data_IF_212863954260
#
_entry.id   IF_212863954260
#
_cell.length_a   1.000
_cell.length_b   1.000
_cell.length_c   1.000
_cell.angle_alpha   90.00
_cell.angle_beta   90.00
_cell.angle_gamma   90.00
#
_symmetry.space_group_name_H-M   'P 1'
#
loop_
_entity.id
_entity.type
_entity.pdbx_description
1 polymer ?
#
# COMPACT_ATOMS: atom_id res chain seq x y z
N UNK A 1 44.68 -50.48 4.16
CA UNK A 1 46.09 -49.73 3.25
C UNK A 1 45.62 -48.60 3.79
N UNK A 2 45.81 -48.14 4.85
CA UNK A 2 47.03 -46.78 5.04
C UNK A 2 46.46 -45.48 4.81
N UNK A 3 46.08 -44.82 5.76
CA UNK A 3 46.44 -44.02 6.96
C UNK A 3 47.46 -42.68 6.41
N UNK A 4 47.18 -41.36 6.65
CA UNK A 4 46.91 -40.32 7.77
C UNK A 4 47.67 -39.32 7.36
N UNK A 5 47.51 -38.07 8.01
CA UNK A 5 46.94 -37.23 8.68
C UNK A 5 46.59 -36.01 8.01
N UNK A 6 46.07 -35.04 9.24
CA UNK A 6 45.32 -33.47 9.11
C UNK A 6 46.67 -33.14 10.22
N UNK A 7 47.26 -31.62 10.06
CA UNK A 7 48.03 -30.83 11.37
C UNK A 7 46.80 -29.99 11.75
N UNK A 8 47.02 -29.96 12.99
CA UNK A 8 46.43 -29.38 14.57
C UNK A 8 45.95 -27.65 14.38
N UNK A 9 45.06 -26.99 15.33
CA UNK A 9 44.61 -26.17 15.22
C UNK A 9 46.06 -25.81 17.42
N UNK A 10 46.97 -24.51 16.54
CA UNK A 10 47.54 -23.99 18.13
C UNK A 10 46.81 -22.65 18.72
N UNK A 11 46.48 -23.06 19.90
CA UNK A 11 46.47 -22.03 20.97
C UNK A 11 47.77 -21.10 21.57
N UNK A 12 47.39 -19.58 21.56
CA UNK A 12 48.48 -18.97 22.35
C UNK A 12 48.04 -17.95 23.35
N UNK A 13 47.63 -18.65 24.56
CA UNK A 13 48.39 -18.11 26.22
C UNK A 13 49.00 -16.78 26.38
N UNK A 14 48.05 -16.24 27.56
CA UNK A 14 48.61 -15.10 28.49
C UNK A 14 49.66 -15.80 29.08
N UNK A 15 50.59 -14.64 29.29
CA UNK A 15 51.81 -14.63 30.27
C UNK A 15 52.19 -13.15 31.13
N UNK A 16 52.15 -13.55 32.30
CA UNK A 16 52.07 -12.40 33.42
C UNK A 16 53.02 -12.43 34.38
N UNK A 17 53.75 -11.26 34.92
CA UNK A 17 54.68 -10.89 35.86
C UNK A 17 55.74 -11.51 35.92
N UNK A 18 57.19 -10.88 36.65
CA UNK A 18 56.43 -10.22 37.82
C UNK A 18 57.93 -8.27 37.90
N UNK A 19 57.84 -7.68 38.84
CA UNK A 19 58.52 -7.11 39.91
C UNK A 19 59.52 -6.12 39.36
N UNK A 20 60.17 -5.45 39.80
CA UNK A 20 59.94 -4.59 41.14
C UNK A 20 60.94 -2.90 41.46
N UNK A 21 60.51 -2.45 42.34
CA UNK A 21 61.52 -1.25 43.61
C UNK A 21 61.71 -0.16 42.94
N UNK A 22 61.23 0.80 43.57
CA UNK A 22 61.51 2.14 43.94
C UNK A 22 62.89 2.66 44.25
N UNK A 23 63.24 3.95 44.48
CA UNK A 23 63.06 5.01 45.13
C UNK A 23 62.60 6.69 45.28
N UNK A 24 61.74 7.08 45.97
CA UNK A 24 61.53 8.60 46.56
C UNK A 24 62.26 9.55 46.07
N UNK A 25 61.97 10.97 45.91
CA UNK A 25 62.16 11.99 46.55
C UNK A 25 61.09 13.12 46.55
N UNK A 26 60.67 13.03 47.72
CA UNK A 26 60.03 14.93 48.23
C UNK A 26 60.92 15.94 47.75
N UNK A 27 60.00 17.05 46.94
CA UNK A 27 60.01 18.07 47.16
C UNK A 27 59.17 18.85 47.29
N UNK A 28 58.62 19.44 48.01
CA UNK A 28 57.54 20.38 48.71
C UNK A 28 57.94 22.05 48.86
N UNK A 29 57.67 22.73 47.58
CA UNK A 29 57.87 23.84 47.92
C UNK A 29 56.55 24.97 47.08
N UNK A 30 55.38 25.09 47.89
CA UNK A 30 54.96 26.16 48.19
C UNK A 30 54.58 27.57 47.06
N UNK A 31 53.49 27.55 46.87
CA UNK A 31 52.97 28.82 46.10
C UNK A 31 53.82 30.61 46.24
N UNK A 32 53.73 31.16 45.03
CA UNK A 32 53.91 32.30 45.09
C UNK A 32 52.89 32.98 44.08
N UNK A 33 52.05 33.95 44.36
CA UNK A 33 50.84 34.22 43.34
C UNK A 33 50.75 35.65 42.93
N UNK A 34 51.80 35.55 41.79
CA UNK A 34 52.05 37.31 41.25
C UNK A 34 52.29 36.66 39.52
N UNK A 35 51.63 36.22 38.98
CA UNK A 35 51.02 36.54 37.66
C UNK A 35 49.75 36.39 36.74
N UNK A 36 49.14 37.08 37.26
CA UNK A 36 47.96 37.47 36.91
C UNK A 36 48.09 38.82 35.40
N UNK A 37 47.08 37.77 34.64
CA UNK A 37 46.42 38.86 33.09
C UNK A 37 47.50 38.44 32.24
N UNK A 38 47.82 37.98 31.69
CA UNK A 38 48.03 37.52 30.07
C UNK A 38 47.01 37.91 29.48
N UNK A 39 46.71 39.08 28.61
CA UNK A 39 45.84 39.47 27.86
C UNK A 39 44.83 38.46 27.04
N UNK A 40 43.86 38.04 27.19
CA UNK A 40 42.87 37.44 26.18
C UNK A 40 41.99 38.78 25.99
N UNK A 41 42.70 39.51 24.08
CA UNK A 41 41.90 39.47 23.82
C UNK A 41 40.89 38.67 22.96
N UNK A 42 40.06 38.58 23.41
CA UNK A 42 38.62 38.17 22.39
C UNK A 42 38.15 39.13 21.71
N UNK A 43 38.43 39.26 20.97
CA UNK A 43 37.86 39.77 19.75
C UNK A 43 36.56 40.03 19.83
N UNK A 44 36.03 41.08 19.90
CA UNK A 44 34.39 41.55 19.87
C UNK A 44 34.34 41.07 18.51
N UNK A 45 33.95 39.78 18.06
CA UNK A 45 33.38 39.21 16.91
C UNK A 45 32.23 39.14 17.75
N UNK A 46 31.34 40.37 16.71
CA UNK A 46 30.07 41.13 17.70
C UNK A 46 29.02 39.80 17.65
N UNK A 47 28.80 39.77 18.63
CA UNK A 47 27.43 39.06 18.88
C UNK A 47 25.92 39.60 17.63
N UNK A 48 26.02 40.64 17.50
CA UNK A 48 25.82 41.27 16.47
C UNK A 48 25.89 40.40 15.26
N UNK A 49 27.06 40.07 14.53
CA UNK A 49 27.02 39.78 13.24
C UNK A 49 26.76 37.95 13.03
N UNK A 50 27.03 37.70 14.34
CA UNK A 50 25.73 36.15 15.15
C UNK A 50 24.62 35.91 14.47
N UNK A 51 24.49 37.12 15.16
CA UNK A 51 22.92 37.71 15.33
C UNK A 51 22.55 37.70 13.89
N UNK A 52 22.86 38.78 12.72
CA UNK A 52 22.22 38.96 11.64
C UNK A 52 23.06 37.84 11.23
N UNK A 53 23.22 36.96 11.05
CA UNK A 53 23.83 35.89 10.10
C UNK A 53 22.32 34.58 10.52
N UNK A 54 22.38 34.64 11.65
CA UNK A 54 21.51 33.64 12.07
C UNK A 54 19.94 33.97 11.68
N UNK A 55 19.71 35.44 11.60
CA UNK A 55 18.56 36.10 11.13
C UNK A 55 18.40 36.26 9.38
N UNK A 56 19.91 36.23 8.71
CA UNK A 56 19.39 35.73 7.01
C UNK A 56 19.51 34.30 7.37
N UNK A 57 19.87 33.26 7.95
CA UNK A 57 19.69 32.19 8.13
C UNK A 57 18.08 31.94 7.83
N UNK A 58 17.20 32.17 9.30
CA UNK A 58 15.99 32.12 9.49
C UNK A 58 15.39 32.69 8.34
N UNK A 59 15.68 33.87 7.81
CA UNK A 59 14.60 34.57 7.02
C UNK A 59 14.81 33.79 5.56
N UNK A 60 16.11 33.57 5.42
CA UNK A 60 16.39 32.49 3.40
C UNK A 60 15.47 31.06 3.98
N UNK A 61 15.65 30.65 5.49
CA UNK A 61 15.05 29.50 5.56
C UNK A 61 13.20 29.63 5.70
N UNK A 62 13.08 30.56 6.53
CA UNK A 62 11.58 31.30 5.87
C UNK A 62 11.03 31.55 4.69
N UNK A 63 12.08 31.99 3.93
CA UNK A 63 11.60 32.54 2.40
C UNK A 63 11.85 31.20 1.59
N UNK A 64 12.72 30.20 1.56
CA UNK A 64 12.56 29.20 1.35
C UNK A 64 11.36 28.04 1.63
N UNK A 65 11.23 28.49 2.90
CA UNK A 65 9.90 27.92 3.83
C UNK A 65 8.50 28.44 2.39
N UNK A 66 8.40 29.39 2.65
CA UNK A 66 7.85 30.21 1.83
C UNK A 66 7.43 30.02 0.34
N UNK A 67 8.23 29.67 -0.25
CA UNK A 67 8.26 29.52 -1.47
C UNK A 67 8.20 28.13 -2.06
N UNK A 68 8.33 26.73 -0.90
CA UNK A 68 7.76 25.50 -0.78
C UNK A 68 6.98 24.73 -0.37
N UNK A 69 6.26 25.84 0.60
CA UNK A 69 5.40 25.62 1.79
C UNK A 69 4.52 24.25 1.71
N UNK A 70 3.44 24.43 0.19
CA UNK A 70 2.84 23.50 -0.29
C UNK A 70 3.49 21.57 -0.30
N UNK A 71 4.35 21.97 -0.78
CA UNK A 71 5.44 20.20 -1.40
C UNK A 71 5.59 20.14 0.49
N UNK A 72 6.92 20.48 1.12
CA UNK A 72 7.54 20.55 2.22
C UNK A 72 5.60 19.93 3.42
N UNK A 73 5.05 20.48 3.21
CA UNK A 73 3.81 20.27 3.98
C UNK A 73 3.18 19.21 3.59
N UNK A 74 2.99 18.79 1.69
CA UNK A 74 2.73 17.18 1.59
C UNK A 74 3.53 16.54 1.93
N UNK A 75 4.66 16.44 2.25
CA UNK A 75 5.39 15.93 2.55
C UNK A 75 5.66 15.24 4.41
N UNK A 76 5.99 16.80 5.16
CA UNK A 76 5.57 16.80 6.27
C UNK A 76 4.33 15.54 7.00
N UNK A 77 2.66 16.01 5.97
CA UNK A 77 1.50 15.01 5.83
C UNK A 77 1.69 13.23 5.31
N UNK A 78 2.56 13.11 4.80
CA UNK A 78 2.63 12.02 4.45
C UNK A 78 3.43 11.03 5.43
N UNK A 79 4.47 11.53 6.13
CA UNK A 79 5.32 11.45 7.15
C UNK A 79 4.40 11.39 8.36
N UNK A 80 4.00 11.93 8.70
CA UNK A 80 2.85 12.36 9.68
C UNK A 80 1.77 10.85 9.66
N UNK A 81 0.84 10.57 8.70
CA UNK A 81 0.29 9.69 8.11
C UNK A 81 0.98 8.10 8.25
N UNK A 82 2.20 8.60 7.64
CA UNK A 82 2.91 6.88 7.84
C UNK A 82 3.42 6.97 9.22
N UNK A 83 3.70 7.42 10.06
CA UNK A 83 4.21 7.64 11.36
C UNK A 83 2.74 6.95 12.24
N UNK A 84 1.39 7.42 11.93
CA UNK A 84 0.14 7.32 12.53
C UNK A 84 -0.25 5.79 12.36
N UNK A 85 -0.20 5.16 11.08
CA UNK A 85 -0.32 4.24 11.19
C UNK A 85 0.89 3.06 12.12
N UNK A 86 2.09 3.54 11.92
CA UNK A 86 3.02 2.68 12.43
C UNK A 86 2.59 2.35 13.94
N UNK A 87 2.39 3.95 14.99
CA UNK A 87 1.74 4.19 16.12
C UNK A 87 0.63 3.10 16.86
N UNK A 88 -0.34 3.35 15.66
CA UNK A 88 -1.98 2.78 15.54
C UNK A 88 -1.50 1.48 16.01
N UNK A 89 -0.90 0.42 15.38
CA UNK A 89 -0.39 -0.53 15.08
C UNK A 89 -1.64 -1.19 13.93
N UNK A 90 -1.41 -2.63 13.89
CA UNK A 90 -2.64 -3.19 13.16
C UNK A 90 -3.91 -3.59 13.55
N UNK A 91 -5.20 -3.62 13.22
CA UNK A 91 -6.63 -3.39 13.42
C UNK A 91 -7.57 -4.53 12.88
N UNK A 92 -8.39 -5.46 13.35
CA UNK A 92 -8.95 -6.11 12.55
C UNK A 92 -9.90 -5.78 11.24
N UNK A 93 -9.61 -6.63 10.65
CA UNK A 93 -10.07 -6.45 9.07
C UNK A 93 -11.97 -6.48 9.63
N UNK A 94 -12.90 -6.01 8.45
CA UNK A 94 -14.05 -6.35 8.31
C UNK A 94 -14.46 -7.67 8.06
N UNK A 95 -15.32 -8.56 9.50
CA UNK A 95 -15.69 -9.74 8.85
C UNK A 95 -17.30 -9.72 8.98
N UNK A 96 -17.62 -10.97 8.58
CA UNK A 96 -19.36 -10.92 7.94
C UNK A 96 -19.62 -12.11 9.60
N UNK A 97 -18.82 -12.76 10.03
CA UNK A 97 -19.04 -13.48 11.57
C UNK A 97 -18.20 -13.20 12.60
N UNK A 98 -18.14 -13.79 13.75
CA UNK A 98 -17.06 -13.23 14.53
C UNK A 98 -15.97 -13.75 14.43
N UNK A 99 -15.69 -14.75 13.22
CA UNK A 99 -14.71 -15.52 12.93
C UNK A 99 -14.23 -15.13 11.53
N UNK A 100 -15.01 -14.73 10.69
CA UNK A 100 -14.94 -14.93 9.14
C UNK A 100 -14.79 -13.35 8.31
N UNK A 101 -13.67 -13.35 7.94
CA UNK A 101 -12.71 -12.12 7.14
C UNK A 101 -14.31 -11.96 5.34
N UNK A 102 -14.62 -10.88 5.45
CA UNK A 102 -14.99 -10.72 4.44
C UNK A 102 -14.59 -10.47 2.88
N UNK A 103 -13.12 -10.27 3.03
CA UNK A 103 -12.04 -10.47 2.07
C UNK A 103 -11.34 -11.83 2.35
N UNK A 104 -10.82 -12.42 1.41
CA UNK A 104 -9.55 -13.59 0.99
C UNK A 104 -8.87 -13.14 0.05
N UNK A 105 -7.26 -12.96 -0.04
CA UNK A 105 -6.91 -12.90 -0.94
C UNK A 105 -6.23 -14.35 -1.31
N UNK A 106 -6.61 -14.82 -2.59
CA UNK A 106 -6.30 -16.23 -3.27
C UNK A 106 -4.81 -15.45 -3.79
N UNK A 107 -3.58 -16.27 -2.62
CA UNK A 107 -2.70 -15.58 -3.14
C UNK A 107 -1.54 -16.31 -4.15
N UNK A 108 -1.09 -15.78 -5.47
CA UNK A 108 -0.13 -16.10 -6.13
C UNK A 108 1.33 -15.96 -5.88
N UNK A 109 1.78 -16.87 -4.78
CA UNK A 109 2.95 -16.64 -3.82
C UNK A 109 3.85 -17.89 -4.43
N UNK A 110 5.10 -17.42 -3.97
CA UNK A 110 6.37 -18.87 -3.86
C UNK A 110 5.69 -20.06 -3.55
N UNK A 111 4.69 -20.29 -2.86
CA UNK A 111 4.37 -21.65 -2.67
C UNK A 111 3.79 -22.31 -3.96
N UNK A 112 3.45 -21.63 -4.50
CA UNK A 112 2.02 -21.73 -5.80
C UNK A 112 2.69 -21.79 -7.04
N UNK A 113 4.17 -20.95 -7.39
CA UNK A 113 5.06 -21.28 -8.12
C UNK A 113 5.90 -22.66 -8.21
N UNK A 114 6.45 -23.16 -6.80
CA UNK A 114 6.86 -24.40 -6.77
C UNK A 114 5.61 -25.51 -6.76
N UNK A 115 4.61 -25.51 -6.78
CA UNK A 115 3.83 -26.64 -6.68
C UNK A 115 3.81 -27.12 -8.27
N UNK A 116 3.45 -25.54 -9.38
CA UNK A 116 3.62 -25.61 -10.75
C UNK A 116 4.83 -25.91 -11.19
N UNK A 117 5.76 -25.04 -10.44
CA UNK A 117 6.87 -25.85 -11.39
C UNK A 117 7.99 -27.16 -11.13
N UNK A 118 7.75 -27.14 -9.48
CA UNK A 118 9.15 -27.96 -8.90
C UNK A 118 8.00 -29.74 -8.67
N UNK A 119 7.22 -29.01 -8.02
CA UNK A 119 6.22 -30.19 -7.91
C UNK A 119 5.22 -31.17 -9.21
N UNK A 120 5.17 -30.74 -9.68
CA UNK A 120 4.67 -31.12 -10.90
C UNK A 120 5.20 -32.15 -11.74
N UNK A 121 7.06 -31.09 -12.05
CA UNK A 121 7.98 -31.81 -12.36
C UNK A 121 8.50 -33.32 -11.88
N UNK A 122 8.27 -33.34 -10.80
CA UNK A 122 9.02 -34.35 -9.97
C UNK A 122 7.86 -36.13 -10.38
N UNK A 123 6.38 -35.00 -10.51
CA UNK A 123 5.20 -36.58 -11.03
C UNK A 123 4.01 -35.76 -11.67
N UNK A 124 4.36 -36.07 -13.13
CA UNK A 124 3.61 -35.24 -13.71
C UNK A 124 2.04 -35.84 -13.71
N UNK A 125 2.18 -37.37 -13.37
CA UNK A 125 0.91 -38.09 -13.43
C UNK A 125 0.19 -37.67 -12.78
N UNK A 126 0.71 -37.88 -11.48
CA UNK A 126 0.13 -38.02 -9.99
C UNK A 126 -0.52 -36.42 -9.44
N UNK A 127 0.52 -35.31 -10.25
CA UNK A 127 0.24 -33.72 -9.82
C UNK A 127 -0.44 -33.03 -11.24
N UNK A 128 -1.07 -33.64 -12.11
CA UNK A 128 -1.52 -33.25 -13.18
C UNK A 128 -2.18 -32.59 -13.47
N UNK A 129 -3.17 -31.99 -12.39
CA UNK A 129 -3.95 -30.90 -11.88
C UNK A 129 -2.95 -29.48 -11.69
N UNK A 130 -1.73 -29.51 -11.50
CA UNK A 130 -0.97 -28.65 -11.65
C UNK A 130 -0.28 -28.05 -12.84
N UNK A 131 -0.75 -28.97 -13.94
CA UNK A 131 -0.37 -28.64 -15.30
C UNK A 131 0.10 -27.11 -15.67
N UNK A 132 -1.52 -26.79 -15.76
CA UNK A 132 -1.94 -25.33 -15.63
C UNK A 132 -1.06 -24.41 -15.42
N UNK A 133 -0.36 -24.47 -14.31
CA UNK A 133 0.28 -23.45 -14.02
C UNK A 133 1.58 -23.99 -13.42
N UNK A 134 2.21 -24.63 -14.28
CA UNK A 134 3.88 -25.14 -14.37
C UNK A 134 4.45 -24.49 -15.01
N UNK A 135 4.43 -23.46 -15.89
CA UNK A 135 5.21 -22.02 -16.16
C UNK A 135 4.63 -21.17 -16.57
N UNK A 136 5.34 -19.94 -16.46
CA UNK A 136 4.75 -18.48 -16.29
C UNK A 136 4.79 -18.06 -17.79
N UNK A 137 3.86 -16.90 -18.63
CA UNK A 137 2.35 -16.90 -17.94
C UNK A 137 1.77 -18.06 -17.99
N UNK A 138 0.91 -18.21 -16.68
CA UNK A 138 -0.07 -19.78 -16.61
C UNK A 138 -0.77 -19.85 -17.53
N UNK A 139 -1.89 -20.64 -17.69
CA UNK A 139 -3.05 -20.93 -18.88
C UNK A 139 -4.10 -20.44 -18.17
N UNK A 140 -4.82 -19.75 -18.96
CA UNK A 140 -6.27 -19.27 -18.82
C UNK A 140 -6.93 -20.31 -18.15
N UNK A 141 -7.01 -21.64 -18.28
CA UNK A 141 -7.71 -22.81 -17.52
C UNK A 141 -7.59 -22.80 -15.98
N UNK A 142 -5.85 -22.38 -15.91
CA UNK A 142 -6.12 -22.32 -13.78
C UNK A 142 -7.01 -20.92 -13.57
N UNK A 143 -6.86 -19.83 -14.13
CA UNK A 143 -8.22 -18.95 -13.63
C UNK A 143 -9.46 -19.81 -13.55
N UNK A 144 -9.94 -19.88 -14.74
CA UNK A 144 -11.41 -20.84 -15.28
C UNK A 144 -11.63 -21.32 -14.01
N UNK A 145 -10.85 -22.47 -13.66
CA UNK A 145 -10.59 -23.38 -12.83
C UNK A 145 -11.04 -22.78 -11.54
N UNK A 146 -10.45 -22.30 -11.06
CA UNK A 146 -10.45 -21.30 -9.99
C UNK A 146 -11.19 -20.17 -9.60
N UNK A 147 -11.83 -19.57 -10.50
CA UNK A 147 -12.86 -18.31 -10.53
C UNK A 147 -14.51 -19.41 -10.49
N UNK A 148 -14.53 -21.01 -11.08
CA UNK A 148 -15.60 -21.20 -11.36
C UNK A 148 -15.88 -21.93 -10.35
N UNK A 149 -14.75 -22.71 -9.35
CA UNK A 149 -15.08 -23.21 -8.13
C UNK A 149 -15.68 -22.28 -7.02
N UNK A 150 -14.30 -20.87 -7.18
CA UNK A 150 -14.91 -20.01 -5.96
C UNK A 150 -16.69 -19.42 -5.95
N UNK A 151 -16.96 -19.00 -7.51
CA UNK A 151 -18.61 -18.93 -7.77
C UNK A 151 -19.50 -20.28 -7.03
N UNK A 152 -19.07 -21.30 -7.47
CA UNK A 152 -20.01 -22.06 -6.99
C UNK A 152 -20.13 -22.91 -5.37
N UNK A 153 -18.69 -22.10 -4.59
CA UNK A 153 -18.59 -21.96 -3.08
C UNK A 153 -19.52 -21.04 -2.43
N UNK A 154 -19.89 -19.78 -3.31
CA UNK A 154 -20.90 -18.86 -2.58
C UNK A 154 -20.28 -17.63 -2.46
N UNK A 155 -18.85 -17.00 -3.65
CA UNK A 155 -17.86 -16.06 -3.40
C UNK A 155 -19.00 -14.88 -3.42
N UNK A 156 -19.09 -13.62 -3.48
CA UNK A 156 -19.77 -12.51 -3.71
C UNK A 156 -19.32 -12.13 -5.06
N UNK A 157 -17.60 -11.96 -5.00
CA UNK A 157 -17.64 -11.27 -6.18
C UNK A 157 -15.94 -12.20 -6.37
N UNK A 158 -15.48 -12.57 -7.20
CA UNK A 158 -14.03 -12.87 -7.88
C UNK A 158 -13.16 -11.25 -8.35
N UNK A 159 -12.21 -10.89 -7.94
CA UNK A 159 -11.36 -10.10 -8.34
C UNK A 159 -10.17 -10.82 -8.88
N UNK A 160 -9.66 -11.01 -10.21
CA UNK A 160 -8.43 -11.29 -11.09
C UNK A 160 -7.94 -9.75 -11.22
N UNK A 161 -6.78 -9.70 -10.49
CA UNK A 161 -5.87 -8.55 -10.21
C UNK A 161 -4.53 -9.19 -10.93
N UNK A 162 -5.06 -9.52 -12.23
CA UNK A 162 -3.98 -10.07 -13.55
C UNK A 162 -4.13 -9.13 -14.68
N UNK A 163 -3.72 -8.82 -15.36
CA UNK A 163 -3.48 -8.01 -17.01
C UNK A 163 -3.44 -8.74 -17.76
N UNK A 164 -4.74 -9.01 -18.44
CA UNK A 164 -4.36 -9.97 -19.34
C UNK A 164 -4.79 -9.59 -20.77
N UNK A 165 -3.89 -8.61 -21.24
CA UNK A 165 -3.68 -7.98 -22.31
C UNK A 165 -3.77 -8.61 -23.68
N UNK A 166 -2.74 -9.41 -23.76
CA UNK A 166 -2.68 -10.40 -24.70
C UNK A 166 -3.36 -11.50 -25.10
N UNK A 167 -3.38 -11.83 -26.30
CA UNK A 167 -3.96 -13.67 -26.09
C UNK A 167 -3.04 -14.27 -25.41
N UNK A 168 -3.61 -15.75 -24.94
CA UNK A 168 -2.98 -16.73 -24.64
C UNK A 168 -1.81 -17.56 -25.47
N UNK A 169 -0.89 -17.56 -25.18
CA UNK A 169 0.73 -18.43 -25.61
C UNK A 169 0.02 -19.64 -25.61
N UNK A 170 -0.81 -20.47 -25.23
CA UNK A 170 -1.15 -21.43 -25.17
C UNK A 170 -2.24 -21.93 -26.38
N UNK A 171 -2.26 -20.73 -26.89
CA UNK A 171 -3.39 -20.68 -28.01
C UNK A 171 -4.91 -20.31 -27.87
N UNK A 172 -5.97 -20.17 -29.10
CA UNK A 172 -7.22 -19.43 -28.95
C UNK A 172 -8.43 -20.41 -28.10
N UNK A 173 -8.04 -21.74 -27.74
CA UNK A 173 -8.96 -22.62 -26.97
C UNK A 173 -8.71 -22.51 -25.54
N UNK A 174 -7.66 -22.02 -25.00
CA UNK A 174 -7.23 -21.75 -23.14
C UNK A 174 -7.97 -20.27 -23.54
N UNK A 175 -7.60 -19.21 -24.26
CA UNK A 175 -8.63 -18.59 -23.83
C UNK A 175 -10.05 -18.47 -23.87
N UNK A 176 -10.98 -19.24 -24.11
CA UNK A 176 -12.07 -19.80 -24.68
C UNK A 176 -12.48 -20.78 -23.01
N UNK A 177 -11.33 -20.74 -22.52
CA UNK A 177 -11.90 -21.71 -21.02
C UNK A 177 -12.23 -20.50 -20.14
N UNK A 178 -11.28 -19.37 -19.80
CA UNK A 178 -11.51 -18.51 -19.42
C UNK A 178 -12.83 -17.65 -19.58
N UNK A 179 -12.84 -17.02 -20.97
CA UNK A 179 -14.23 -16.88 -21.50
C UNK A 179 -15.53 -17.41 -21.20
N UNK A 180 -15.26 -19.05 -21.54
CA UNK A 180 -16.94 -19.52 -20.74
C UNK A 180 -17.40 -19.02 -19.26
N UNK A 181 -15.97 -19.21 -18.52
CA UNK A 181 -16.31 -19.07 -17.02
C UNK A 181 -17.02 -17.16 -16.73
N UNK A 182 -16.32 -16.57 -17.28
CA UNK A 182 -16.55 -14.97 -17.60
C UNK A 182 -18.27 -14.91 -17.92
N UNK A 183 -18.50 -15.59 -19.07
CA UNK A 183 -19.83 -15.42 -19.59
C UNK A 183 -21.05 -16.02 -18.29
N UNK A 184 -20.25 -17.59 -18.02
CA UNK A 184 -21.29 -17.77 -16.71
C UNK A 184 -21.36 -16.78 -15.78
N UNK A 185 -20.88 -16.13 -15.23
CA UNK A 185 -21.16 -15.52 -13.92
C UNK A 185 -20.75 -13.79 -14.24
N UNK A 186 -22.44 -13.38 -15.27
CA UNK A 186 -22.13 -11.86 -15.54
C UNK A 186 -21.55 -11.12 -14.28
N UNK A 187 -20.91 -9.99 -14.87
CA UNK A 187 -20.90 -8.76 -13.68
C UNK A 187 -20.63 -9.50 -11.98
N UNK A 188 -19.93 -10.64 -11.57
CA UNK A 188 -19.74 -11.10 -10.45
C UNK A 188 -18.05 -11.15 -10.41
N UNK A 189 -17.44 -11.04 -11.53
CA UNK A 189 -16.17 -10.97 -12.16
C UNK A 189 -15.51 -9.73 -12.26
N UNK A 190 -14.19 -8.89 -11.49
CA UNK A 190 -13.51 -8.18 -11.65
C UNK A 190 -12.51 -8.66 -12.48
N UNK A 191 -12.27 -7.66 -13.67
CA UNK A 191 -10.85 -7.78 -14.52
C UNK A 191 -10.19 -7.03 -13.94
N UNK A 192 -8.66 -7.05 -14.31
CA UNK A 192 -8.19 -6.16 -13.87
C UNK A 192 -7.04 -5.42 -15.73
N UNK A 193 -6.98 -3.76 -15.41
CA UNK A 193 -6.41 -3.33 -16.49
C UNK A 193 -5.22 -2.33 -15.55
N UNK A 194 -4.00 -1.64 -16.78
CA UNK A 194 -3.76 -0.60 -16.13
C UNK A 194 -3.25 0.20 -17.08
N UNK A 195 -3.14 1.80 -16.57
CA UNK A 195 -3.08 2.84 -17.31
C UNK A 195 -1.22 2.57 -17.53
N UNK A 196 -0.52 2.73 -19.07
CA UNK A 196 0.79 2.84 -18.95
C UNK A 196 1.14 4.06 -19.99
N UNK A 197 2.43 4.15 -19.63
CA UNK A 197 3.03 5.42 -20.45
C UNK A 197 2.99 4.95 -22.12
N UNK A 198 3.05 5.28 -23.16
CA UNK A 198 3.17 4.84 -24.60
C UNK A 198 4.31 5.62 -24.87
N UNK A 199 5.30 5.27 -25.32
CA UNK A 199 6.55 5.97 -25.43
C UNK A 199 5.98 7.05 -26.97
N UNK A 200 5.41 7.40 -27.39
CA UNK A 200 5.78 7.09 -28.86
C UNK A 200 6.24 9.04 -28.94
N UNK A 201 6.82 8.77 -30.41
CA UNK A 201 7.59 10.01 -31.23
C UNK A 201 6.87 11.35 -30.85
N UNK A 202 5.83 11.03 -30.33
CA UNK A 202 4.98 12.67 -30.14
C UNK A 202 4.55 12.88 -28.65
N UNK A 203 5.06 12.43 -28.04
CA UNK A 203 4.66 12.62 -26.51
C UNK A 203 4.39 11.14 -25.65
N UNK A 204 4.25 11.28 -24.73
CA UNK A 204 4.16 10.35 -23.54
C UNK A 204 2.56 10.38 -23.26
N UNK A 205 1.71 9.43 -23.97
CA UNK A 205 0.25 9.45 -23.69
C UNK A 205 0.03 8.13 -23.06
N UNK A 206 -0.99 8.57 -21.90
CA UNK A 206 -1.02 7.41 -21.21
C UNK A 206 -1.97 6.67 -21.78
N UNK A 207 -2.34 5.30 -21.93
CA UNK A 207 -3.16 4.25 -22.58
C UNK A 207 -3.57 3.25 -21.77
N UNK A 208 -4.61 3.09 -21.75
CA UNK A 208 -5.55 1.86 -20.67
C UNK A 208 -4.91 0.62 -21.15
N UNK A 209 -3.91 -0.37 -20.91
CA UNK A 209 -3.67 -1.61 -21.27
C UNK A 209 -4.71 -2.51 -21.13
N UNK A 210 -5.86 -2.03 -21.81
CA UNK A 210 -6.91 -3.48 -21.76
C UNK A 210 -6.48 -4.63 -21.50
N UNK A 211 -7.81 -5.84 -20.60
CA UNK A 211 -7.70 -6.75 -21.44
C UNK A 211 -8.20 -7.17 -22.72
N UNK A 212 -7.89 -8.51 -23.34
CA UNK A 212 -7.66 -8.38 -24.50
C UNK A 212 -9.59 -8.82 -25.35
N UNK A 213 -9.70 -8.48 -26.08
CA UNK A 213 -11.05 -8.20 -26.74
C UNK A 213 -12.06 -9.61 -26.28
N UNK A 214 -11.60 -10.89 -26.50
CA UNK A 214 -12.50 -12.32 -25.64
C UNK A 214 -13.26 -11.79 -24.54
N UNK A 215 -11.84 -11.35 -23.91
CA UNK A 215 -12.42 -10.86 -21.83
C UNK A 215 -13.06 -10.10 -22.36
N UNK A 216 -12.98 -8.82 -22.83
CA UNK A 216 -13.82 -7.54 -22.47
C UNK A 216 -15.21 -7.83 -22.93
N UNK A 217 -15.74 -8.50 -24.74
CA UNK A 217 -16.84 -8.96 -24.60
C UNK A 217 -17.40 -10.45 -23.45
N UNK A 218 -16.63 -10.61 -22.67
CA UNK A 218 -17.51 -11.99 -21.44
C UNK A 218 -17.82 -11.09 -20.21
N UNK A 219 -16.81 -10.67 -20.15
CA UNK A 219 -17.19 -9.43 -18.61
C UNK A 219 -17.17 -8.00 -18.89
N UNK A 220 -18.62 -7.49 -17.94
CA UNK A 220 -18.66 -6.25 -18.19
C UNK A 220 -18.12 -5.54 -16.72
N UNK A 221 -17.35 -5.68 -16.17
CA UNK A 221 -16.95 -5.43 -14.99
C UNK A 221 -15.19 -5.19 -15.31
N UNK A 222 -14.32 -4.32 -15.66
CA UNK A 222 -13.09 -3.60 -15.77
C UNK A 222 -12.69 -2.62 -14.94
N UNK A 223 -11.80 -2.95 -14.30
CA UNK A 223 -11.04 -1.54 -13.42
C UNK A 223 -9.73 -1.46 -13.26
N UNK A 224 -9.36 -0.19 -13.65
CA UNK A 224 -7.91 -0.30 -13.32
C UNK A 224 -6.57 -0.21 -11.99
N UNK A 225 -5.59 -0.91 -11.96
CA UNK A 225 -4.83 -1.29 -11.33
C UNK A 225 -4.03 0.06 -10.17
N UNK A 226 -4.21 1.08 -10.94
CA UNK A 226 -2.78 2.30 -10.84
C UNK A 226 -3.53 2.93 -9.65
N UNK A 227 -2.35 3.50 -8.65
CA UNK A 227 -2.73 4.07 -7.74
C UNK A 227 -1.80 5.56 -7.65
N UNK A 228 -2.12 6.14 -7.76
CA UNK A 228 -1.25 7.33 -7.15
C UNK A 228 -0.20 7.42 -5.76
N UNK A 229 0.88 8.16 -6.84
CA UNK A 229 2.15 7.91 -5.49
C UNK A 229 1.89 9.48 -5.34
N UNK A 230 1.92 9.38 -3.77
CA UNK A 230 2.04 10.78 -2.98
C UNK A 230 3.88 11.32 -3.27
N UNK A 231 4.31 12.46 -2.68
CA UNK A 231 5.31 12.97 -2.31
C UNK A 231 6.85 12.15 -2.22
N UNK A 232 6.42 11.34 -1.06
CA UNK A 232 7.63 10.60 -0.14
C UNK A 232 7.48 9.08 -1.04
N UNK A 233 6.78 8.85 -2.41
CA UNK A 233 7.03 7.73 -3.05
C UNK A 233 6.20 6.61 -2.71
N UNK A 234 5.19 6.72 -1.82
CA UNK A 234 4.19 6.11 -0.98
C UNK A 234 2.81 5.82 -1.88
N UNK A 235 1.66 5.28 -1.92
CA UNK A 235 0.69 5.04 -2.26
C UNK A 235 0.05 5.32 -0.58
N UNK A 236 -0.69 6.54 -0.33
CA UNK A 236 -1.45 6.81 0.35
C UNK A 236 -3.13 6.87 0.25
N UNK A 237 -3.19 7.90 -0.93
CA UNK A 237 -4.43 7.59 -1.67
C UNK A 237 -5.18 6.38 -2.35
N UNK A 238 -6.81 6.74 -2.51
CA UNK A 238 -7.27 5.54 -3.26
C UNK A 238 -6.80 5.67 -5.15
N UNK A 239 -7.48 4.58 -5.36
CA UNK A 239 -7.47 4.44 -6.75
C UNK A 239 -7.77 5.63 -7.85
N UNK A 240 -9.55 5.83 -7.37
CA UNK A 240 -10.19 6.78 -7.70
C UNK A 240 -9.68 7.91 -7.56
N UNK A 241 -8.82 8.25 -7.15
CA UNK A 241 -8.04 9.43 -7.41
C UNK A 241 -6.79 9.60 -8.46
N UNK A 242 -6.51 8.19 -8.84
CA UNK A 242 -5.19 8.66 -10.19
C UNK A 242 -5.84 9.09 -11.00
N UNK A 243 -6.69 9.01 -12.03
CA UNK A 243 -6.49 10.00 -13.41
C UNK A 243 -6.72 11.30 -12.81
N UNK A 244 -7.29 11.63 -11.38
CA UNK A 244 -7.61 13.48 -11.02
C UNK A 244 -6.05 13.97 -11.45
N UNK A 245 -5.60 13.27 -10.28
CA UNK A 245 -4.33 13.53 -9.87
C UNK A 245 -2.78 13.44 -11.31
N UNK A 246 -2.83 11.89 -12.11
CA UNK A 246 -2.42 12.07 -13.14
C UNK A 246 -2.81 13.08 -14.06
N UNK A 247 -3.82 13.25 -14.40
CA UNK A 247 -4.58 14.52 -15.55
C UNK A 247 -3.77 15.70 -14.84
N UNK A 248 -3.23 16.61 -13.57
CA UNK A 248 -2.12 17.93 -13.57
C UNK A 248 -0.75 17.43 -13.98
N UNK A 249 -0.34 16.16 -14.61
CA UNK A 249 0.62 16.33 -14.93
C UNK A 249 1.01 16.70 -16.19
N UNK A 250 0.06 16.93 -16.93
CA UNK A 250 -0.38 17.34 -18.72
C UNK A 250 -0.62 18.76 -19.07
N UNK A 251 -0.79 19.19 -20.28
CA UNK A 251 -1.10 20.22 -20.46
C UNK A 251 -2.71 20.02 -20.53
N UNK A 252 -3.24 21.70 -20.41
CA UNK A 252 -5.03 21.16 -20.01
C UNK A 252 -5.82 20.36 -21.17
N UNK A 253 -5.32 20.24 -22.77
CA UNK A 253 -5.43 19.65 -23.57
C UNK A 253 -5.93 17.85 -23.62
N UNK A 254 -4.66 17.38 -23.26
CA UNK A 254 -3.94 16.40 -22.85
C UNK A 254 -4.54 15.67 -21.96
N UNK A 255 -4.72 16.66 -20.73
CA UNK A 255 -5.40 16.82 -19.12
C UNK A 255 -6.86 16.26 -19.32
N UNK A 256 -7.42 17.07 -20.28
CA UNK A 256 -9.13 16.40 -20.92
C UNK A 256 -9.46 15.27 -21.38
N UNK A 257 -8.49 15.18 -22.15
CA UNK A 257 -8.68 13.61 -23.53
C UNK A 257 -8.35 12.52 -22.32
N UNK A 258 -7.47 12.96 -21.71
CA UNK A 258 -7.15 11.27 -20.37
C UNK A 258 -7.94 11.36 -19.37
N UNK A 259 -9.24 12.49 -19.06
CA UNK A 259 -9.80 12.24 -17.73
C UNK A 259 -11.56 11.63 -19.17
N UNK A 260 -11.59 11.92 -19.82
CA UNK A 260 -13.03 11.46 -20.89
C UNK A 260 -12.67 9.99 -21.09
N UNK A 261 -10.94 9.64 -21.37
CA UNK A 261 -11.21 8.00 -21.64
C UNK A 261 -11.22 7.22 -20.19
N UNK A 262 -10.81 7.56 -19.15
CA UNK A 262 -10.49 7.28 -17.55
C UNK A 262 -11.99 7.14 -17.00
N UNK A 263 -13.06 7.98 -17.42
CA UNK A 263 -14.19 8.45 -16.77
C UNK A 263 -15.05 7.27 -17.21
N UNK A 264 -14.87 6.55 -18.12
CA UNK A 264 -15.40 5.32 -17.91
C UNK A 264 -14.59 3.84 -17.17
N UNK A 265 -13.46 3.91 -16.93
CA UNK A 265 -13.53 2.59 -16.20
C UNK A 265 -12.98 3.23 -14.57
N UNK A 266 -13.28 2.72 -13.84
CA UNK A 266 -13.43 2.37 -12.21
C UNK A 266 -12.14 1.96 -12.01
N UNK A 267 -11.66 2.45 -10.87
CA UNK A 267 -10.62 1.82 -10.19
C UNK A 267 -11.12 -0.18 -9.87
N UNK A 268 -9.83 -0.69 -9.54
CA UNK A 268 -10.36 -2.47 -9.50
C UNK A 268 -10.77 -2.39 -8.04
N UNK A 269 -10.33 -1.38 -7.65
CA UNK A 269 -11.42 -1.29 -5.61
C UNK A 269 -12.93 -1.25 -5.59
N UNK A 270 -13.24 -0.09 -6.38
CA UNK A 270 -14.82 0.21 -7.12
C UNK A 270 -15.27 -0.75 -8.74
N UNK A 271 -14.48 -1.60 -8.95
CA UNK A 271 -14.62 -2.70 -10.18
C UNK A 271 -15.24 -4.06 -9.05
N UNK A 272 -14.75 -4.19 -8.22
CA UNK A 272 -14.57 -5.21 -6.71
C UNK A 272 -15.84 -5.13 -6.32
N UNK A 273 -16.20 -3.83 -6.16
CA UNK A 273 -17.41 -3.04 -4.64
C UNK A 273 -18.76 -4.08 -6.25
N UNK A 274 -18.91 -3.11 -7.19
CA UNK A 274 -19.55 -3.27 -8.45
C UNK A 274 -20.24 -4.74 -8.78
N UNK A 275 -18.77 -5.55 -8.73
CA UNK A 275 -18.89 -7.20 -8.70
C UNK A 275 -19.84 -7.65 -7.52
N UNK A 276 -19.26 -7.21 -6.19
CA UNK A 276 -20.04 -7.47 -5.35
C UNK A 276 -21.48 -7.45 -5.10
N UNK A 277 -22.29 -6.50 -6.14
CA UNK A 277 -23.39 -5.98 -6.08
C UNK A 277 -24.29 -6.01 -4.88
N UNK A 278 -23.62 -5.52 -4.44
CA UNK A 278 -24.02 -5.26 -2.92
C UNK A 278 -23.97 -3.33 -2.74
N UNK A 279 -24.77 -2.69 -2.00
CA UNK A 279 -24.75 -1.65 -1.87
C UNK A 279 -23.10 -1.17 -0.76
N UNK A 280 -22.68 -0.44 -1.42
CA UNK A 280 -21.42 0.44 -0.50
C UNK A 280 -21.01 1.18 -0.13
N UNK A 281 -20.37 1.53 0.64
CA UNK A 281 -20.38 3.37 1.55
C UNK A 281 -18.96 3.86 0.39
N UNK A 282 -19.13 4.74 -0.22
CA UNK A 282 -18.43 5.69 -0.55
C UNK A 282 -17.00 5.68 -0.03
N UNK A 283 -15.89 5.68 -0.12
CA UNK A 283 -15.03 6.45 0.64
C UNK A 283 -15.29 7.70 1.58
N UNK A 284 -15.23 8.30 2.50
CA UNK A 284 -15.28 9.44 3.36
C UNK A 284 -13.94 9.87 2.94
N UNK A 285 -13.23 10.28 2.03
CA UNK A 285 -12.22 11.04 1.75
C UNK A 285 -11.27 10.48 0.82
N UNK A 286 -10.08 11.13 0.11
CA UNK A 286 -9.10 10.30 -0.36
C UNK A 286 -8.11 9.29 -0.64
N UNK A 287 -7.80 9.12 1.03
CA UNK A 287 -6.59 8.33 1.38
C UNK A 287 -7.78 7.07 2.03
N UNK A 288 -6.18 5.63 1.57
CA UNK A 288 -6.98 4.50 1.55
C UNK A 288 -6.77 4.32 3.72
N UNK A 289 -7.54 3.66 4.46
CA UNK A 289 -7.67 3.26 5.58
C UNK A 289 -6.72 2.05 5.36
N UNK A 290 -5.83 2.05 6.09
CA UNK A 290 -4.84 0.88 6.35
C UNK A 290 -4.95 -0.39 7.31
N UNK A 291 -5.46 -1.65 7.23
CA UNK A 291 -5.51 -2.43 8.18
C UNK A 291 -4.38 -2.86 9.10
N UNK A 292 -3.39 -3.02 8.76
CA UNK A 292 -1.99 -3.26 8.85
C UNK A 292 -1.23 -3.59 8.20
N UNK A 293 0.11 -4.45 8.22
CA UNK A 293 1.31 -4.51 7.34
C UNK A 293 0.88 -5.74 6.63
N UNK A 294 1.86 -6.41 5.54
CA UNK A 294 1.36 -7.12 4.87
C UNK A 294 1.00 -8.41 5.95
N UNK A 295 0.43 -9.00 5.26
CA UNK A 295 -0.35 -10.61 5.81
C UNK A 295 -1.56 -10.17 6.85
N UNK A 296 -2.32 -9.32 6.65
CA UNK A 296 -3.53 -8.34 7.25
C UNK A 296 -4.41 -8.90 6.91
N UNK A 297 -5.00 -9.53 5.61
CA UNK A 297 -5.83 -10.15 5.42
C UNK A 297 -5.58 -11.64 5.24
N UNK A 298 -6.70 -12.40 5.70
CA UNK A 298 -6.35 -14.19 4.94
C UNK A 298 -6.34 -14.01 3.52
N UNK A 299 -4.97 -15.06 3.49
CA UNK A 299 -4.43 -15.98 2.81
C UNK A 299 -4.68 -16.97 2.31
N UNK A 300 -5.32 -17.62 1.35
CA UNK A 300 -4.97 -18.80 0.74
C UNK A 300 -4.15 -18.69 -0.60
N UNK A 301 -3.36 -20.16 -0.79
CA UNK A 301 -2.36 -20.18 -1.61
C UNK A 301 -3.21 -20.32 -2.97
N UNK A 302 -2.96 -20.05 -4.41
CA UNK A 302 -3.63 -19.96 -5.41
C UNK A 302 -4.16 -21.66 -5.61
N UNK A 303 -2.55 -22.03 -5.59
CA UNK A 303 -2.60 -24.16 -6.40
C UNK A 303 -3.83 -24.38 -5.37
N UNK A 304 -4.58 -24.15 -3.96
CA UNK A 304 -5.73 -24.76 -3.60
C UNK A 304 -6.60 -25.14 -3.82
N UNK A 305 -6.92 -23.87 -5.30
CA UNK A 305 -8.07 -24.25 -6.12
C UNK A 305 -8.04 -25.06 -7.37
N UNK A 306 -6.90 -25.87 -7.14
CA UNK A 306 -6.32 -26.65 -8.46
C UNK A 306 -6.08 -28.27 -7.35
N UNK A 307 -5.41 -28.16 -6.83
CA UNK A 307 -5.11 -29.35 -5.85
C UNK A 307 -6.75 -30.20 -5.27
N UNK A 308 -7.21 -31.04 -5.62
CA UNK A 308 -8.70 -31.54 -5.59
C UNK A 308 -8.51 -32.11 -3.71
N UNK A 309 -7.42 -31.83 -2.69
CA UNK A 309 -7.29 -32.91 -1.33
C UNK A 309 -8.12 -31.19 -0.73
N UNK A 310 -7.12 -29.79 -1.25
CA UNK A 310 -7.63 -28.71 -0.48
C UNK A 310 -8.52 -28.11 -1.15
N UNK A 311 -8.84 -28.07 -2.12
CA UNK A 311 -9.76 -27.65 -2.73
C UNK A 311 -11.53 -28.20 -1.58
N UNK A 312 -11.51 -29.32 -1.52
CA UNK A 312 -12.37 -30.65 -0.80
C UNK A 312 -12.64 -30.01 0.83
N UNK A 313 -11.35 -29.54 1.17
CA UNK A 313 -10.94 -28.92 2.66
C UNK A 313 -12.09 -27.48 2.93
N UNK A 314 -11.25 -26.32 1.62
CA UNK A 314 -12.24 -25.19 1.71
C UNK A 314 -13.38 -25.17 1.60
N UNK A 315 -13.47 -26.10 0.52
CA UNK A 315 -15.12 -26.88 0.16
C UNK A 315 -15.91 -26.53 1.55
N UNK A 316 -15.61 -27.65 2.52
CA UNK A 316 -16.04 -28.19 3.95
C UNK A 316 -16.08 -27.16 4.63
N UNK A 317 -15.11 -26.05 4.68
CA UNK A 317 -14.86 -25.06 5.71
C UNK A 317 -15.59 -23.88 5.13
N UNK A 318 -16.50 -23.60 3.68
CA UNK A 318 -17.01 -22.83 3.33
C UNK A 318 -16.31 -21.40 3.36
N UNK A 319 -14.88 -21.23 3.11
CA UNK A 319 -13.93 -20.83 3.07
C UNK A 319 -14.04 -19.37 2.03
N UNK A 320 -14.77 -19.27 1.18
CA UNK A 320 -15.01 -18.22 0.26
C UNK A 320 -16.51 -18.03 0.42
N UNK A 321 -17.24 -18.60 0.98
CA UNK A 321 -18.76 -18.49 0.85
C UNK A 321 -18.77 -16.69 1.42
N UNK A 322 -19.72 -16.17 0.79
CA UNK A 322 -20.67 -14.53 1.22
C UNK A 322 -19.07 -13.92 1.16
N UNK A 323 -17.72 -14.16 1.05
CA UNK A 323 -16.73 -12.92 0.91
C UNK A 323 -16.83 -12.80 -0.82
N UNK A 324 -15.89 -11.47 -0.46
CA UNK A 324 -15.30 -11.13 -1.77
C UNK A 324 -13.82 -11.81 -2.14
N UNK A 325 -13.05 -12.41 -2.86
CA UNK A 325 -11.88 -13.20 -3.02
C UNK A 325 -11.17 -12.45 -4.57
N UNK A 326 -9.74 -12.18 -3.86
CA UNK A 326 -9.02 -11.67 -4.85
C UNK A 326 -7.58 -12.27 -5.15
N UNK A 327 -7.64 -12.60 -6.25
CA UNK A 327 -6.79 -13.13 -6.78
C UNK A 327 -5.26 -12.57 -7.58
N UNK A 328 -4.58 -12.61 -6.73
CA UNK A 328 -3.56 -11.52 -7.42
C UNK A 328 -2.12 -12.28 -6.62
N UNK A 329 -0.64 -11.23 -7.15
CA UNK A 329 0.76 -11.37 -7.13
C UNK A 329 0.29 -11.31 -5.34
N UNK A 330 1.23 -11.95 -4.47
CA UNK A 330 1.70 -12.15 -3.54
C UNK A 330 3.53 -12.53 -2.67
N UNK A 331 4.20 -12.42 -3.70
CA UNK A 331 4.96 -12.95 -4.40
C UNK A 331 5.73 -13.79 -5.81
N UNK A 332 6.50 -14.47 -5.63
CA UNK A 332 7.13 -15.57 -6.89
C UNK A 332 7.97 -15.49 -7.77
N UNK A 333 9.27 -15.03 -6.70
CA UNK A 333 10.78 -15.92 -7.32
C UNK A 333 11.10 -14.40 -7.97
N UNK A 334 10.56 -13.20 -7.65
CA UNK A 334 11.11 -12.04 -8.71
C UNK A 334 10.23 -11.92 -10.17
N UNK A 335 9.40 -13.00 -10.29
CA UNK A 335 8.32 -12.71 -11.23
C UNK A 335 7.62 -12.00 -11.34
N UNK A 336 7.13 -11.41 -10.22
CA UNK A 336 5.53 -10.74 -10.00
C UNK A 336 6.47 -9.63 -9.52
N UNK A 337 6.78 -8.49 -9.67
CA UNK A 337 7.06 -6.96 -8.72
C UNK A 337 5.84 -6.53 -8.06
N UNK A 338 4.84 -6.82 -8.28
CA UNK A 338 3.76 -6.10 -7.45
C UNK A 338 3.87 -5.74 -5.87
N UNK A 339 4.88 -4.78 -6.15
CA UNK A 339 5.52 -4.48 -4.19
C UNK A 339 5.80 -2.67 -4.30
N UNK A 340 4.50 -2.55 -3.13
CA UNK A 340 4.76 -0.90 -3.47
C UNK A 340 5.02 -0.63 -1.68
N UNK A 341 5.49 0.72 -1.79
CA UNK A 341 5.93 1.51 -0.66
C UNK A 341 4.03 2.26 -0.27
N UNK A 342 3.82 2.26 0.96
CA UNK A 342 2.69 2.31 1.55
C UNK A 342 3.10 2.51 3.16
N UNK A 343 2.01 3.42 3.74
CA UNK A 343 1.67 3.17 5.08
C UNK A 343 1.95 1.39 5.70
N UNK A 344 2.46 1.18 6.44
CA UNK A 344 2.51 0.04 7.33
C UNK A 344 3.50 -0.78 6.37
N UNK A 345 3.98 -0.20 5.71
CA UNK A 345 5.39 -0.99 4.76
C UNK A 345 6.72 0.28 4.22
N UNK A 346 7.54 -0.28 4.26
CA UNK A 346 9.18 0.20 3.86
C UNK A 346 9.04 1.03 5.40
N UNK A 347 8.40 1.02 6.54
CA UNK A 347 8.93 1.84 7.65
C UNK A 347 10.45 1.20 8.52
N UNK A 348 10.29 2.35 9.63
CA UNK A 348 11.17 1.35 10.21
C UNK A 348 10.75 0.33 10.90
N UNK A 349 9.01 0.53 11.74
CA UNK A 349 8.90 -0.65 12.51
C UNK A 349 8.10 -1.72 11.49
N UNK A 350 7.58 -1.32 10.10
CA UNK A 350 7.39 -2.34 8.76
C UNK A 350 8.16 -2.43 7.71
N UNK A 351 9.58 -2.82 7.70
CA UNK A 351 10.44 -2.77 6.41
C UNK A 351 10.36 -3.23 5.53
N UNK A 352 9.12 -4.17 5.37
CA UNK A 352 8.75 -4.70 4.16
C UNK A 352 7.81 -3.95 3.36
N UNK A 353 8.23 -4.01 2.02
CA UNK A 353 6.66 -3.51 0.77
C UNK A 353 5.48 -4.45 1.15
N UNK A 354 4.53 -3.81 0.86
CA UNK A 354 3.13 -4.21 0.27
C UNK A 354 2.95 -4.95 -1.03
N UNK A 355 2.28 -5.85 -0.95
CA UNK A 355 1.74 -6.32 -2.27
C UNK A 355 1.07 -5.27 -2.72
N UNK A 356 0.55 -5.04 -4.35
CA UNK A 356 -0.52 -4.37 -4.84
C UNK A 356 -2.03 -5.30 -4.58
N UNK A 357 -1.69 -6.62 -3.94
CA UNK A 357 -3.22 -6.72 -4.06
C UNK A 357 -3.86 -6.73 -2.41
N UNK A 358 -2.86 -6.55 -2.23
CA UNK A 358 -3.36 -5.98 -0.41
C UNK A 358 -3.49 -4.80 -0.42
N UNK A 359 -2.98 -3.75 -0.97
CA UNK A 359 -3.28 -2.58 -1.34
C UNK A 359 -4.62 -2.07 -1.36
N UNK A 360 -4.92 -3.44 -3.33
CA UNK A 360 -7.00 -3.52 -3.13
C UNK A 360 -7.24 -3.58 -2.22
N UNK A 361 -6.99 -4.43 -1.15
CA UNK A 361 -7.91 -5.19 -0.32
C UNK A 361 -8.01 -4.22 1.04
N UNK A 362 -7.23 -3.18 1.40
CA UNK A 362 -7.47 -2.11 1.97
C UNK A 362 -8.06 -1.02 1.47
N UNK A 363 -7.83 -0.61 0.57
CA UNK A 363 -8.95 -0.26 -0.85
C UNK A 363 -10.55 -0.35 -0.49
N UNK A 364 -10.52 -1.57 -0.88
CA UNK A 364 -12.30 -2.11 -1.02
C UNK A 364 -12.86 -2.26 0.73
N UNK A 365 -12.02 -2.37 1.77
CA UNK A 365 -12.79 -3.41 3.42
C UNK A 365 -13.40 -2.28 3.76
N UNK A 366 -13.21 -0.38 3.51
CA UNK A 366 -13.51 0.28 4.37
C UNK A 366 -15.18 0.55 3.61
N UNK A 367 -15.38 0.30 2.53
CA UNK A 367 -16.42 0.28 1.74
C UNK A 367 -17.66 -0.08 2.11
N UNK A 368 -17.47 -1.88 2.79
CA UNK A 368 -17.88 -2.63 2.52
C UNK A 368 -19.03 -2.30 3.98
N UNK A 369 -20.26 -2.30 3.70
CA UNK A 369 -21.14 -2.24 4.66
C UNK A 369 -21.87 -3.80 5.15
N UNK A 370 -20.81 -4.17 5.67
CA UNK A 370 -21.04 -5.26 7.24
C UNK A 370 -21.83 -4.53 8.12
N UNK A 371 -22.80 -5.22 8.97
CA UNK A 371 -23.11 -5.15 9.58
C UNK A 371 -21.99 -5.34 10.78
N UNK A 372 -21.21 -4.61 10.95
CA UNK A 372 -19.93 -4.19 11.63
C UNK A 372 -20.82 -4.54 13.58
N UNK A 373 -20.40 -5.37 13.96
CA UNK A 373 -20.77 -5.81 15.41
C UNK A 373 -19.93 -4.63 15.94
N UNK A 374 -20.51 -3.50 16.69
CA UNK A 374 -19.86 -2.32 17.12
C UNK A 374 -18.88 -2.55 17.30
N UNK A 375 -17.88 -1.66 16.49
CA UNK A 375 -16.49 -1.69 16.80
C UNK A 375 -16.42 -1.07 17.89
N UNK A 376 -15.71 -1.19 19.10
CA UNK A 376 -15.62 -0.64 20.41
C UNK A 376 -14.96 0.91 19.65
N UNK A 377 -15.78 2.04 19.53
CA UNK A 377 -15.23 3.39 19.19
C UNK A 377 -13.65 3.31 20.03
N UNK A 378 -13.03 3.72 19.64
CA UNK A 378 -11.51 4.26 20.44
C UNK A 378 -12.23 5.21 20.76
N UNK A 379 -12.07 4.63 22.83
CA UNK A 379 -12.58 5.81 23.92
C UNK A 379 -12.27 7.15 23.63
N UNK A 380 -10.82 6.78 22.80
CA UNK A 380 -9.92 8.92 22.78
C UNK A 380 -10.92 9.12 21.67
N UNK A 381 -11.94 8.82 20.70
CA UNK A 381 -12.73 9.91 20.08
C UNK A 381 -13.40 10.52 20.44
N UNK A 382 -14.33 9.95 21.52
CA UNK A 382 -15.61 10.29 22.28
C UNK A 382 -15.89 11.44 22.76
N UNK A 383 -14.67 11.61 23.80
CA UNK A 383 -14.70 12.69 24.91
C UNK A 383 -13.17 13.88 24.80
N UNK A 384 -12.09 13.72 23.83
CA UNK A 384 -10.64 14.36 24.22
C UNK A 384 -10.16 14.76 22.89
N UNK A 385 -10.71 14.26 21.08
CA UNK A 385 -10.02 14.24 20.16
C UNK A 385 -10.40 15.45 19.39
N UNK A 386 -12.13 15.91 19.77
CA UNK A 386 -12.51 16.86 18.98
C UNK A 386 -11.65 18.00 18.98
N UNK A 387 -11.01 18.45 19.66
CA UNK A 387 -10.41 19.91 19.94
C UNK A 387 -8.50 19.86 19.26
N UNK A 388 -8.17 18.48 19.27
CA UNK A 388 -6.71 18.81 18.87
C UNK A 388 -7.14 18.17 17.09
N UNK A 389 -7.80 17.82 16.11
CA UNK A 389 -7.98 17.64 14.96
C UNK A 389 -8.28 18.86 14.36
N UNK A 390 -9.26 19.60 14.77
CA UNK A 390 -10.35 20.53 14.10
C UNK A 390 -8.72 21.94 14.48
N UNK A 391 -7.97 21.78 15.37
CA UNK A 391 -7.17 23.01 15.48
C UNK A 391 -5.64 22.94 14.60
N UNK A 392 -5.64 21.81 13.84
CA UNK A 392 -4.51 22.01 13.28
C UNK A 392 -5.05 21.66 11.29
N UNK A 393 -5.92 22.69 11.26
CA UNK A 393 -6.14 23.28 9.95
C UNK A 393 -4.94 24.12 9.59
N UNK A 394 -3.70 24.33 8.54
CA UNK A 394 -2.75 24.98 8.75
C UNK A 394 -3.98 26.33 8.23
N UNK A 395 -3.69 27.37 9.47
CA UNK A 395 -3.78 28.62 8.81
C UNK A 395 -3.14 29.76 7.71
N UNK A 396 -2.55 29.16 6.14
CA UNK A 396 -1.59 29.60 6.01
C UNK A 396 -1.94 29.37 4.41
N UNK A 397 -3.37 30.39 3.81
CA UNK A 397 -3.24 30.25 2.78
C UNK A 397 -4.62 31.38 2.37
N UNK A 398 -4.44 32.79 2.71
CA UNK A 398 -5.14 33.60 2.06
C UNK A 398 -4.36 35.60 1.94
N UNK A 399 -3.39 35.70 1.43
CA UNK A 399 -3.63 37.17 1.32
C UNK A 399 -4.53 37.40 -0.14
N UNK A 400 -5.18 39.20 0.48
CA UNK A 400 -5.64 39.80 -1.16
C UNK A 400 -7.11 39.56 -0.71
N UNK A 401 -8.11 41.06 -0.64
CA UNK A 401 -9.01 41.56 -0.65
C UNK A 401 -10.28 41.01 -0.30
N UNK A 402 -11.08 41.19 0.21
CA UNK A 402 -11.33 43.22 0.32
C UNK A 402 -12.49 43.73 1.80
N UNK A 403 -12.34 44.83 2.05
CA UNK A 403 -13.55 45.35 2.97
C UNK A 403 -14.66 45.21 2.63
N UNK A 404 -15.98 45.36 3.77
CA UNK A 404 -17.08 45.91 3.72
C UNK A 404 -17.79 44.63 3.68
N UNK A 405 -18.25 44.32 4.58
CA UNK A 405 -19.84 44.13 5.35
C UNK A 405 -20.01 44.03 6.77
N UNK A 406 -19.63 44.72 7.75
CA UNK A 406 -20.60 44.21 9.13
C UNK A 406 -22.10 45.12 9.05
N UNK A 407 -23.02 43.97 8.86
CA UNK A 407 -24.86 44.31 9.58
C UNK A 407 -25.30 43.06 8.99
N UNK A 408 -25.95 43.26 10.31
CA UNK A 408 -27.31 42.31 10.06
C UNK A 408 -27.48 40.96 9.72
N UNK A 409 -28.28 39.87 10.29
CA UNK A 409 -28.81 40.20 11.39
C UNK A 409 -29.36 38.46 12.20
N UNK A 410 -28.75 38.99 13.34
CA UNK A 410 -29.45 37.77 14.65
C UNK A 410 -30.98 37.45 14.74
N UNK A 411 -31.79 36.26 14.52
CA UNK A 411 -32.61 35.53 15.34
C UNK A 411 -33.35 34.61 14.77
N UNK A 412 -33.90 33.82 15.55
CA UNK A 412 -33.62 32.66 15.66
C UNK A 412 -35.02 31.83 15.20
N UNK A 413 -34.68 30.00 14.88
CA UNK A 413 -36.05 29.57 14.65
C UNK A 413 -37.21 29.71 15.03
N UNK A 414 -38.32 29.39 14.39
CA UNK A 414 -39.65 28.19 15.28
C UNK A 414 -40.48 27.76 14.34
N UNK A 415 -40.59 26.44 14.66
CA UNK A 415 -40.96 25.35 13.84
C UNK A 415 -42.56 25.53 13.46
N UNK A 416 -42.97 24.53 12.23
CA UNK A 416 -44.13 24.22 12.27
C UNK A 416 -45.72 24.29 11.04
N UNK A 417 -45.74 23.40 10.62
CA UNK A 417 -47.53 22.95 9.83
C UNK A 417 -46.61 23.04 7.91
N UNK A 418 -47.39 22.06 6.83
CA UNK A 418 -48.40 21.60 6.92
C UNK A 418 -49.24 22.05 5.75
N UNK A 419 -49.11 20.48 4.55
CA UNK A 419 -50.25 20.62 3.65
C UNK A 419 -49.88 21.60 1.85
N UNK A 420 -50.29 21.44 0.92
CA UNK A 420 -50.21 20.43 0.01
C UNK A 420 -49.66 19.74 -0.72
#
# INVERSE_FOLDING_TARGET
MSEAPLPETETHVVEVSPTGNRPSRRFSQSLNPKTMLSKVRLARLGLSNVGHLLMGVFAITAGLMTANQAHLAELLECHAHTLFFDIRGPVETPKITSDDEAIVILAMDDTTMTQGTEVYAGNPEQYSYFASISRWPWQRTAYAIAIDRLMQAGAKAVVLDVVLDAPSGYGPEDDQQLQRVLKKYPGRIALATKYESDQEREGDLIKPLLPNQTFRDASSVIGFINFPLNRDGRIHKLGSEYPKLEAQTYPDTLAKAFLKQTDEIPSLAEGALRAGQQPYVSPSGQNIFFYGPGGTFKQVPFWWMLDPTNWSVAQREQTFKDKIVLIGPMGGGGIFQDFHAAPFSGSWLNPNKMAGIEIQANAIAPCLKINLLPTPSPIWLDKAGLSAFWYWQPVFCRPARCVHCVALEWQPRSPLSGEV
#
